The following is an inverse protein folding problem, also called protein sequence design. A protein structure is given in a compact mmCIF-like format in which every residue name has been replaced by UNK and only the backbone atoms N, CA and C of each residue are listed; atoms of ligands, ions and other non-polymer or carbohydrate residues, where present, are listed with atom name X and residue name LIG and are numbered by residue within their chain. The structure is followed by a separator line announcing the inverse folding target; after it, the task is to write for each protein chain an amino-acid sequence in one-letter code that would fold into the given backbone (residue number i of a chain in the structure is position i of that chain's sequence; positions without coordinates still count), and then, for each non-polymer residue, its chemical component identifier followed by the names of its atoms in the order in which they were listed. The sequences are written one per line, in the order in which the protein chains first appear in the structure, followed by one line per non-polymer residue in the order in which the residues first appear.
data_IF_708524842566
#
_entry.id   IF_708524842566
#
_cell.length_a   1.000
_cell.length_b   1.000
_cell.length_c   1.000
_cell.angle_alpha   90.00
_cell.angle_beta   90.00
_cell.angle_gamma   90.00
#
_symmetry.space_group_name_H-M   'P 1'
#
loop_
_entity.id
_entity.type
_entity.pdbx_description
1 polymer ?
#
# COMPACT_ATOMS: atom_id res chain seq x y z
N UNK A 1 7.45 -10.17 -20.25
CA UNK A 1 6.24 -9.96 -20.04
C UNK A 1 5.48 -10.29 -21.25
N UNK A 2 5.54 -9.83 -22.07
CA UNK A 2 4.55 -9.68 -23.51
C UNK A 2 4.69 -11.28 -24.11
N UNK A 3 6.12 -11.31 -24.33
CA UNK A 3 6.54 -13.19 -25.07
C UNK A 3 5.94 -13.81 -24.31
N UNK A 4 5.70 -13.61 -22.67
CA UNK A 4 5.04 -14.96 -21.57
C UNK A 4 3.68 -14.98 -21.73
N UNK A 5 2.70 -14.21 -22.71
CA UNK A 5 1.15 -13.87 -22.51
C UNK A 5 0.85 -13.39 -21.11
N UNK A 6 1.46 -12.47 -20.30
CA UNK A 6 1.24 -12.15 -19.15
C UNK A 6 0.56 -10.69 -19.27
N UNK A 7 -0.61 -10.97 -18.76
CA UNK A 7 -1.71 -10.01 -19.21
C UNK A 7 -1.95 -8.91 -17.91
N UNK A 8 -1.54 -9.18 -16.82
CA UNK A 8 -1.46 -8.54 -15.72
C UNK A 8 -0.61 -8.62 -14.78
N UNK A 9 -0.20 -7.17 -13.79
CA UNK A 9 0.61 -7.38 -13.49
C UNK A 9 0.30 -6.90 -11.64
N UNK A 10 0.34 -7.55 -10.34
CA UNK A 10 0.35 -7.80 -9.04
C UNK A 10 1.62 -7.02 -8.90
N UNK A 11 1.41 -5.30 -8.40
CA UNK A 11 2.75 -4.54 -7.98
C UNK A 11 2.25 -4.44 -6.72
N UNK A 12 3.36 -4.93 -5.68
CA UNK A 12 2.98 -4.62 -3.96
C UNK A 12 4.59 -3.69 -3.70
N UNK A 13 4.15 -3.46 -2.17
CA UNK A 13 5.20 -2.83 -1.26
C UNK A 13 6.03 -3.88 -0.45
N UNK A 14 7.10 -4.36 -0.47
CA UNK A 14 7.91 -5.53 0.31
C UNK A 14 7.73 -5.39 1.54
N UNK A 15 7.60 -4.21 2.64
CA UNK A 15 7.27 -4.18 3.93
C UNK A 15 5.80 -4.57 4.20
N UNK A 16 4.74 -5.58 4.02
CA UNK A 16 3.45 -5.14 4.18
C UNK A 16 3.81 -7.65 4.49
N UNK A 17 3.73 -8.05 5.71
CA UNK A 17 3.66 -9.11 5.57
C UNK A 17 2.68 -9.84 5.47
N UNK A 18 1.28 -9.18 5.25
CA UNK A 18 0.07 -9.91 5.08
C UNK A 18 -0.30 -9.48 3.96
N UNK A 19 0.73 -9.00 2.65
CA UNK A 19 0.33 -9.20 1.75
C UNK A 19 0.17 -10.45 0.85
N UNK A 20 -0.96 -10.99 0.13
CA UNK A 20 -1.60 -11.45 -0.36
C UNK A 20 -0.67 -11.44 -2.03
N UNK A 21 -0.34 -11.74 -2.32
CA UNK A 21 0.85 -11.60 -3.36
C UNK A 21 -0.26 -12.52 -4.71
N UNK A 22 -0.74 -12.04 -5.36
CA UNK A 22 -1.28 -12.62 -6.60
C UNK A 22 -2.55 -13.06 -6.26
N UNK A 23 -3.09 -12.47 -5.14
CA UNK A 23 -4.60 -12.89 -4.71
C UNK A 23 -5.54 -12.48 -5.98
N UNK A 24 -5.85 -14.29 -6.23
CA UNK A 24 -6.90 -14.70 -7.37
C UNK A 24 -8.26 -14.46 -7.26
N UNK A 25 -9.13 -14.47 -6.19
CA UNK A 25 -10.01 -13.42 -6.29
C UNK A 25 -9.88 -11.85 -6.67
N UNK A 26 -9.21 -10.90 -6.17
CA UNK A 26 -9.48 -9.69 -6.66
C UNK A 26 -8.51 -9.91 -8.47
N UNK A 27 -7.68 -10.46 -8.86
CA UNK A 27 -7.39 -10.61 -10.11
C UNK A 27 -8.29 -11.39 -10.97
N UNK A 28 -9.24 -12.23 -10.80
CA UNK A 28 -10.28 -12.77 -10.85
C UNK A 28 -11.46 -11.51 -11.60
N UNK A 29 -11.57 -10.35 -10.69
CA UNK A 29 -12.27 -9.44 -10.80
C UNK A 29 -12.05 -8.13 -11.69
N UNK A 30 -10.35 -8.12 -11.60
CA UNK A 30 -9.87 -6.91 -12.30
C UNK A 30 -9.64 -7.42 -14.00
N UNK A 31 -9.89 -9.26 -14.11
CA UNK A 31 -10.25 -9.66 -15.35
C UNK A 31 -11.40 -9.40 -15.89
N UNK A 32 -12.57 -10.08 -14.83
CA UNK A 32 -13.86 -9.95 -15.68
C UNK A 32 -14.36 -8.37 -15.54
N UNK A 33 -13.37 -7.39 -14.99
CA UNK A 33 -14.17 -5.52 -15.08
C UNK A 33 -13.33 -5.33 -16.68
N UNK A 34 -12.18 -5.96 -16.93
CA UNK A 34 -11.31 -5.52 -17.76
C UNK A 34 -10.63 -4.41 -17.03
N UNK A 35 -10.12 -4.29 -15.74
CA UNK A 35 -10.12 -3.23 -14.84
C UNK A 35 -8.44 -2.67 -16.13
N UNK A 36 -8.17 -1.60 -16.31
CA UNK A 36 -6.46 -1.42 -16.96
C UNK A 36 -5.87 -0.87 -15.17
N UNK A 37 -6.64 -0.33 -14.40
CA UNK A 37 -5.78 -0.62 -13.41
C UNK A 37 -7.08 -1.04 -12.46
N UNK A 38 -5.81 -1.25 -11.05
CA UNK A 38 -7.12 -1.71 -9.43
C UNK A 38 -6.33 -1.36 -8.41
N UNK A 39 -6.70 -1.23 -7.06
CA UNK A 39 -5.91 -0.71 -5.96
C UNK A 39 -6.68 -1.42 -5.23
N UNK A 40 -5.88 -1.86 -4.26
CA UNK A 40 -6.43 -2.45 -2.79
C UNK A 40 -6.24 -1.02 -1.67
N UNK A 41 -7.35 -0.80 -1.14
CA UNK A 41 -7.45 0.05 -0.20
C UNK A 41 -7.83 -0.78 1.38
N UNK A 42 -7.35 -0.42 2.14
CA UNK A 42 -8.16 -0.37 3.79
C UNK A 42 -8.91 0.80 4.17
N UNK A 43 -9.62 0.55 4.87
CA UNK A 43 -10.71 1.59 5.60
C UNK A 43 -9.60 2.28 6.07
N UNK A 44 -9.46 3.74 6.61
CA UNK A 44 -8.51 4.60 7.42
C UNK A 44 -9.38 4.77 8.40
N UNK A 45 -8.19 5.14 9.58
CA UNK A 45 -9.01 5.53 10.76
C UNK A 45 -8.03 6.77 10.81
N UNK A 46 -8.73 7.70 12.13
CA UNK A 46 -8.60 9.16 12.46
C UNK A 46 -6.91 9.28 12.38
N UNK A 47 -5.88 10.18 11.75
CA UNK A 47 -4.68 10.84 12.00
C UNK A 47 -3.83 9.49 11.27
N UNK A 48 -3.68 8.47 10.84
CA UNK A 48 -3.62 7.72 9.81
C UNK A 48 -2.82 8.11 8.51
N UNK A 49 -1.20 8.20 8.81
CA UNK A 49 -0.44 8.63 7.76
C UNK A 49 -0.48 7.96 6.56
N UNK A 50 -1.30 7.37 5.65
CA UNK A 50 -1.57 6.86 4.76
C UNK A 50 -2.59 8.03 3.62
N UNK A 51 -1.94 7.65 2.33
CA UNK A 51 -2.49 8.42 0.91
C UNK A 51 -4.07 7.80 0.83
N UNK A 52 -4.31 8.86 0.15
CA UNK A 52 -6.36 8.48 0.20
C UNK A 52 -6.42 8.14 -0.83
N UNK A 53 -6.76 7.10 -1.77
CA UNK A 53 -7.75 7.35 -2.98
C UNK A 53 -8.49 8.09 -3.18
N UNK A 54 -8.93 8.88 -4.36
CA UNK A 54 -10.29 9.65 -4.11
C UNK A 54 -10.18 10.14 -5.88
N UNK A 55 -10.66 10.86 -6.27
CA UNK A 55 -10.85 11.90 -7.39
C UNK A 55 -11.14 13.36 -7.16
N UNK A 56 -10.05 13.51 -7.97
CA UNK A 56 -9.22 14.40 -8.39
C UNK A 56 -10.00 15.16 -9.95
N UNK A 57 -11.24 16.08 -10.04
CA UNK A 57 -11.73 16.28 -11.04
C UNK A 57 -12.79 15.14 -11.89
N UNK A 58 -12.57 14.45 -11.28
CA UNK A 58 -13.24 13.25 -11.76
C UNK A 58 -12.23 12.15 -12.49
N UNK A 59 -11.03 12.21 -12.03
CA UNK A 59 -9.88 11.16 -12.04
C UNK A 59 -9.60 10.73 -10.73
N UNK A 60 -9.06 9.09 -11.08
CA UNK A 60 -8.56 8.92 -9.80
C UNK A 60 -7.47 8.88 -9.36
N UNK A 61 -6.59 9.48 -8.80
CA UNK A 61 -5.35 9.69 -7.70
C UNK A 61 -5.39 9.15 -5.91
N UNK A 62 -4.32 9.09 -5.96
CA UNK A 62 -3.56 9.24 -4.27
C UNK A 62 -3.96 10.62 -4.39
N UNK A 63 -3.92 10.96 -2.93
CA UNK A 63 -3.78 12.05 -2.52
C UNK A 63 -3.02 11.85 -1.35
N UNK A 64 -1.88 12.10 -1.06
CA UNK A 64 -0.64 12.10 0.31
C UNK A 64 -1.74 12.58 1.34
N UNK A 65 -1.15 12.56 2.65
CA UNK A 65 -1.88 12.81 3.94
C UNK A 65 -1.36 14.51 4.11
N UNK A 66 -0.18 14.65 3.39
CA UNK A 66 0.87 15.61 3.54
C UNK A 66 0.06 17.03 2.50
N UNK A 67 -0.96 16.45 1.50
CA UNK A 67 -1.65 17.32 0.88
C UNK A 67 -3.11 17.62 1.13
N UNK A 68 -3.59 16.80 1.97
CA UNK A 68 -4.78 16.94 2.33
C UNK A 68 -5.52 18.39 2.86
N UNK A 69 -4.81 18.38 3.81
CA UNK A 69 -4.97 19.63 4.97
C UNK A 69 -5.58 19.41 6.26
N UNK A 70 -5.40 19.51 6.96
CA UNK A 70 -6.44 18.40 7.84
C UNK A 70 -8.06 19.03 7.88
N UNK A 71 -8.38 19.55 7.70
CA UNK A 71 -10.16 20.38 7.30
C UNK A 71 -10.63 18.91 6.72
N UNK A 72 -10.14 18.49 5.68
CA UNK A 72 -10.34 17.71 4.63
C UNK A 72 -9.89 16.03 5.59
N UNK A 73 -8.94 15.93 6.00
CA UNK A 73 -8.36 14.72 6.40
C UNK A 73 -9.26 14.24 7.28
N UNK A 74 -10.08 15.21 8.61
CA UNK A 74 -10.84 15.07 9.30
C UNK A 74 -12.26 15.08 8.71
N UNK A 75 -12.44 15.23 7.81
CA UNK A 75 -13.93 15.29 7.46
C UNK A 75 -14.48 14.28 7.26
N UNK A 76 -15.91 14.36 7.79
CA UNK A 76 -16.70 13.15 7.92
C UNK A 76 -18.20 12.95 6.85
N UNK A 77 -18.29 11.91 6.20
CA UNK A 77 -19.56 11.91 5.93
C UNK A 77 -20.69 12.13 6.82
N UNK A 78 -21.95 11.85 6.29
CA UNK A 78 -23.32 12.17 7.48
C UNK A 78 -23.45 10.32 8.09
N UNK A 79 -22.92 9.78 7.83
CA UNK A 79 -23.09 8.15 8.36
C UNK A 79 -21.63 8.21 9.41
N UNK A 80 -20.55 9.77 9.33
CA UNK A 80 -19.68 9.71 10.61
C UNK A 80 -18.06 8.99 10.01
N UNK A 81 -17.87 8.26 8.48
CA UNK A 81 -17.06 8.09 8.35
C UNK A 81 -16.10 9.41 7.39
N UNK A 82 -14.96 9.02 7.73
CA UNK A 82 -13.62 9.95 6.84
C UNK A 82 -14.16 10.12 5.42
N UNK A 83 -14.50 11.16 4.98
CA UNK A 83 -15.00 11.87 3.41
C UNK A 83 -13.86 10.98 2.65
N UNK A 84 -12.33 10.74 3.30
CA UNK A 84 -10.77 10.47 2.46
C UNK A 84 -10.76 8.86 3.59
N UNK A 85 -11.93 7.97 2.80
CA UNK A 85 -11.69 6.72 4.00
C UNK A 85 -10.92 5.79 3.28
N UNK A 86 -10.93 6.00 1.90
CA UNK A 86 -9.93 4.64 0.84
C UNK A 86 -8.27 4.78 0.85
N UNK A 87 -7.92 4.35 2.44
CA UNK A 87 -6.48 4.45 2.50
C UNK A 87 -5.75 2.92 1.65
N UNK A 88 -4.50 3.93 0.64
CA UNK A 88 -3.65 3.26 -0.22
C UNK A 88 -3.15 2.39 0.30
N UNK A 89 -2.68 0.93 0.13
CA UNK A 89 -2.07 0.17 0.92
C UNK A 89 -0.29 -0.31 0.08
N UNK A 90 -0.58 0.46 -0.86
CA UNK A 90 0.37 0.15 -1.92
C UNK A 90 -0.06 -0.93 -2.50
N UNK A 91 -0.60 -1.65 -3.27
CA UNK A 91 -1.12 -2.84 -3.66
C UNK A 91 -2.12 -2.64 -5.02
N UNK A 92 -1.40 -2.90 -6.34
CA UNK A 92 -1.95 -2.25 -7.89
C UNK A 92 -1.84 -3.67 -8.16
N UNK A 93 -2.72 -3.65 -9.40
CA UNK A 93 -2.76 -4.67 -10.33
C UNK A 93 -3.13 -3.53 -11.66
N UNK A 94 -2.25 -3.48 -12.61
CA UNK A 94 -2.00 -3.20 -13.34
C UNK A 94 -1.99 -3.98 -15.03
N UNK A 95 -2.81 -3.71 -16.04
CA UNK A 95 -2.94 -4.25 -17.48
C UNK A 95 -1.49 -3.75 -17.73
N UNK A 96 -1.55 -5.18 -18.93
CA UNK A 96 -0.04 -4.84 -19.31
C UNK A 96 -0.17 -3.75 -20.58
N UNK A 97 -1.17 -3.61 -21.18
CA UNK A 97 -1.59 -2.75 -22.10
C UNK A 97 -1.19 -1.17 -21.75
N UNK A 98 -1.82 -0.65 -20.45
CA UNK A 98 -1.44 0.00 -19.66
C UNK A 98 -0.46 0.33 -19.51
N UNK A 99 0.43 -0.21 -18.75
CA UNK A 99 1.83 -0.27 -18.37
C UNK A 99 2.61 0.16 -19.37
N UNK A 100 2.26 -0.15 -20.54
CA UNK A 100 3.20 -0.43 -22.03
C UNK A 100 2.94 1.03 -22.41
N UNK A 101 2.06 1.40 -22.26
CA UNK A 101 1.43 3.02 -22.54
C UNK A 101 2.07 4.03 -21.88
N UNK A 102 3.47 3.70 -20.88
CA UNK A 102 3.77 4.37 -20.38
C UNK A 102 5.60 4.43 -20.50
N UNK A 103 6.13 3.37 -21.02
CA UNK A 103 7.57 3.11 -21.73
C UNK A 103 7.81 3.73 -22.96
N UNK A 104 7.32 5.24 -23.46
CA UNK A 104 8.06 5.93 -24.29
C UNK A 104 8.98 6.47 -23.56
N UNK A 105 10.16 7.12 -24.06
CA UNK A 105 11.01 7.89 -23.45
C UNK A 105 10.36 9.39 -23.33
N UNK A 106 9.37 9.83 -23.64
CA UNK A 106 8.98 10.91 -23.28
C UNK A 106 8.39 11.43 -22.42
N UNK A 107 7.25 9.97 -21.59
CA UNK A 107 6.87 9.91 -20.87
C UNK A 107 7.43 10.19 -19.37
N UNK A 108 7.35 11.49 -18.54
CA UNK A 108 7.33 11.54 -17.05
C UNK A 108 6.42 11.98 -16.25
N UNK A 109 6.61 11.04 -15.19
CA UNK A 109 5.77 11.47 -14.20
C UNK A 109 6.42 12.62 -13.20
N UNK A 110 5.30 13.70 -12.54
CA UNK A 110 5.53 14.96 -11.73
C UNK A 110 6.60 14.12 -10.83
N UNK A 111 7.66 14.76 -10.32
CA UNK A 111 8.99 14.80 -8.93
C UNK A 111 7.65 15.76 -7.97
N UNK A 112 8.27 14.70 -6.79
CA UNK A 112 7.59 15.35 -5.20
C UNK A 112 8.71 15.28 -4.75
N UNK A 113 8.76 16.92 -4.06
CA UNK A 113 9.63 17.11 -2.97
C UNK A 113 9.50 16.32 -1.72
N UNK A 114 10.57 16.19 -0.94
CA UNK A 114 10.54 15.52 0.23
C UNK A 114 12.16 16.12 0.61
N UNK A 115 11.61 16.95 1.55
CA UNK A 115 13.07 17.93 3.33
C UNK A 115 13.38 16.67 3.62
N UNK A 116 15.30 16.45 3.69
CA UNK A 116 15.08 15.46 4.44
C UNK A 116 16.46 16.20 5.26
N UNK A 117 17.04 15.39 5.96
CA UNK A 117 18.68 15.62 6.68
C UNK A 117 19.33 14.10 6.00
N UNK A 118 20.19 14.89 5.34
CA UNK A 118 21.00 14.36 4.08
C UNK A 118 22.22 14.68 4.78
N UNK A 119 23.26 13.52 5.21
CA UNK A 119 24.45 13.33 5.73
C UNK A 119 25.46 14.02 4.78
N UNK A 120 26.25 14.38 4.48
CA UNK A 120 26.95 15.33 3.57
C UNK A 120 28.28 15.10 3.74
N UNK A 121 29.42 15.28 3.29
CA UNK A 121 30.94 15.21 3.28
C UNK A 121 31.13 17.09 3.23
N UNK A 122 32.06 17.85 4.27
CA UNK A 122 32.39 18.84 4.34
C UNK A 122 33.66 19.21 2.90
N UNK A 123 34.00 20.34 2.33
CA UNK A 123 35.18 20.45 1.73
C UNK A 123 36.45 20.16 2.39
N UNK A 124 36.74 19.87 3.87
CA UNK A 124 37.75 19.42 4.30
C UNK A 124 37.55 17.85 4.43
N UNK A 125 36.52 17.11 3.88
CA UNK A 125 36.64 15.92 4.04
C UNK A 125 35.69 15.31 5.45
N UNK A 126 35.07 15.81 6.70
CA UNK A 126 34.26 15.70 7.40
C UNK A 126 33.16 15.30 6.94
N UNK A 127 32.40 14.04 8.13
CA UNK A 127 31.26 13.72 7.03
C UNK A 127 30.36 13.91 8.64
N UNK A 128 29.35 15.39 8.24
CA UNK A 128 28.04 16.23 9.01
C UNK A 128 26.55 14.93 8.87
N UNK A 129 26.08 15.08 9.54
CA UNK A 129 25.05 14.29 9.98
C UNK A 129 24.19 15.47 10.70
N UNK A 130 23.58 16.09 9.78
CA UNK A 130 22.57 17.42 9.98
C UNK A 130 21.17 17.27 11.06
N UNK A 131 21.17 18.16 11.83
CA UNK A 131 19.79 18.11 12.70
C UNK A 131 19.03 19.15 11.67
N UNK A 132 18.56 19.82 11.33
CA UNK A 132 17.68 20.75 10.31
C UNK A 132 17.99 19.95 8.97
N UNK A 133 16.76 19.99 8.33
CA UNK A 133 16.26 19.71 6.50
C UNK A 133 17.47 20.55 5.97
N UNK A 134 18.78 19.72 5.36
CA UNK A 134 19.80 20.03 4.39
C UNK A 134 19.66 20.10 3.05
N UNK A 135 18.79 19.61 2.50
CA UNK A 135 18.31 18.92 1.01
C UNK A 135 17.18 18.51 0.55
N UNK A 136 17.04 17.94 -0.64
CA UNK A 136 15.72 17.72 -1.23
C UNK A 136 16.01 16.48 -1.78
N UNK A 137 15.00 15.32 -1.22
CA UNK A 137 14.76 14.48 -2.50
C UNK A 137 13.50 14.48 -3.24
N UNK A 138 13.34 14.22 -4.11
CA UNK A 138 12.58 13.64 -5.47
C UNK A 138 12.56 11.91 -5.97
N UNK A 139 11.30 12.27 -5.85
CA UNK A 139 10.79 10.78 -5.46
C UNK A 139 9.23 11.12 -6.75
N UNK A 140 9.06 9.92 -7.63
CA UNK A 140 8.13 9.42 -8.60
C UNK A 140 7.12 8.98 -7.26
N UNK A 141 5.93 8.59 -7.71
CA UNK A 141 4.98 7.92 -7.35
C UNK A 141 4.28 7.17 -8.39
N UNK A 142 4.42 5.70 -7.93
CA UNK A 142 3.68 4.51 -8.75
C UNK A 142 2.56 4.96 -9.59
N UNK A 143 1.55 5.42 -8.49
CA UNK A 143 0.17 5.29 -8.22
C UNK A 143 -0.19 7.18 -8.93
N UNK A 144 0.88 7.82 -9.38
CA UNK A 144 0.52 8.98 -10.06
C UNK A 144 -0.42 8.52 -11.53
N UNK A 145 0.12 7.46 -12.11
CA UNK A 145 -0.39 6.82 -13.44
C UNK A 145 -1.66 6.89 -13.51
N UNK A 146 -2.72 6.50 -12.19
CA UNK A 146 -3.84 6.64 -11.75
C UNK A 146 -5.00 7.76 -12.87
N UNK A 147 -4.49 8.76 -12.49
CA UNK A 147 -5.32 10.02 -13.75
C UNK A 147 -5.46 9.47 -15.08
N UNK A 148 -4.82 8.39 -15.68
CA UNK A 148 -4.66 7.98 -16.74
C UNK A 148 -5.54 6.91 -17.26
N UNK A 149 -5.92 5.94 -16.14
CA UNK A 149 -6.41 4.74 -16.29
C UNK A 149 -7.77 5.33 -17.17
N UNK A 150 -8.43 3.99 -17.94
CA UNK A 150 -9.69 4.67 -18.20
C UNK A 150 -11.11 3.65 -17.68
N UNK A 151 -10.71 2.78 -16.46
CA UNK A 151 -11.10 1.35 -15.92
C UNK A 151 -10.63 1.35 -14.78
N UNK A 152 -10.91 2.08 -13.65
CA UNK A 152 -10.45 2.21 -12.57
C UNK A 152 -11.06 1.06 -11.94
N UNK A 153 -10.73 0.46 -10.49
CA UNK A 153 -11.79 -0.20 -9.41
C UNK A 153 -10.96 -0.11 -7.79
N UNK A 154 -11.44 0.12 -6.86
CA UNK A 154 -10.84 0.04 -6.01
C UNK A 154 -11.53 -1.29 -5.33
N UNK A 155 -10.42 -1.67 -4.63
CA UNK A 155 -10.45 -3.23 -3.83
C UNK A 155 -10.68 -3.04 -2.02
N UNK A 156 -11.48 -2.59 -1.50
CA UNK A 156 -11.35 -2.83 0.08
C UNK A 156 -11.06 -3.85 0.65
N UNK A 157 -10.15 -4.27 1.67
CA UNK A 157 -9.68 -5.00 2.20
C UNK A 157 -9.84 -4.76 3.74
N UNK A 158 -9.84 -6.35 4.47
CA UNK A 158 -9.93 -5.80 5.44
C UNK A 158 -8.34 -5.78 5.97
N UNK A 159 -8.40 -4.73 7.10
CA UNK A 159 -6.79 -4.28 7.04
C UNK A 159 -5.99 -5.42 7.96
N UNK A 160 -7.02 -6.55 9.29
CA UNK A 160 -6.42 -7.10 10.08
C UNK A 160 -6.10 -8.74 8.72
N UNK A 161 -6.44 -8.53 8.05
CA UNK A 161 -6.19 -9.40 7.09
C UNK A 161 -5.25 -9.68 5.48
N UNK A 162 -4.80 -8.28 5.48
CA UNK A 162 -4.09 -8.35 4.30
C UNK A 162 -3.27 -6.54 4.46
N UNK A 163 -2.99 -6.51 5.62
CA UNK A 163 -1.70 -4.87 5.91
C UNK A 163 -1.45 -4.62 7.13
N UNK A 164 -0.62 -5.55 7.51
CA UNK A 164 0.46 -5.54 8.85
C UNK A 164 1.99 -4.81 8.32
N UNK A 165 1.99 -3.44 7.78
CA UNK A 165 3.79 -2.96 7.56
C UNK A 165 5.18 -2.91 8.11
N UNK A 166 5.85 -3.33 7.99
CA UNK A 166 7.66 -2.83 8.75
C UNK A 166 8.08 -1.48 8.51
N UNK A 167 7.94 -0.35 8.39
CA UNK A 167 7.96 1.15 8.34
C UNK A 167 9.34 1.03 9.70
N UNK A 168 9.16 0.42 10.83
CA UNK A 168 10.02 1.32 11.81
C UNK A 168 11.12 -0.11 12.23
N UNK A 169 11.52 0.68 13.36
CA UNK A 169 12.30 0.16 14.35
C UNK A 169 11.34 -0.33 15.13
N UNK A 170 11.93 -1.50 16.24
CA UNK A 170 11.37 -2.36 17.39
C UNK A 170 10.73 -1.14 18.07
N UNK A 171 11.73 -0.48 18.88
CA UNK A 171 11.54 0.84 19.61
C UNK A 171 10.20 1.55 19.84
N UNK A 172 10.01 1.59 17.73
CA UNK A 172 8.78 3.11 17.95
C UNK A 172 7.71 1.81 17.89
N UNK A 173 7.23 0.41 18.53
CA UNK A 173 6.05 -0.16 18.60
C UNK A 173 5.31 0.04 18.14
N UNK A 174 5.23 0.58 17.04
CA UNK A 174 4.25 0.32 16.10
C UNK A 174 4.86 0.33 14.57
N UNK A 175 4.19 -0.63 13.42
CA UNK A 175 5.10 -0.94 12.14
C UNK A 175 6.06 -1.84 12.27
N UNK A 176 6.37 -2.08 13.15
CA UNK A 176 7.57 -2.90 13.62
C UNK A 176 7.74 -4.29 13.40
N UNK A 177 8.95 -5.43 13.88
CA UNK A 177 8.42 -6.89 13.66
C UNK A 177 7.69 -7.53 14.54
N UNK A 178 7.80 -6.84 15.99
CA UNK A 178 6.63 -7.31 16.73
C UNK A 178 5.40 -7.26 16.27
N UNK A 179 4.83 -6.01 16.01
CA UNK A 179 3.43 -5.61 15.38
C UNK A 179 3.34 -6.82 14.04
N UNK A 180 4.32 -6.96 12.88
CA UNK A 180 4.02 -8.22 11.70
C UNK A 180 4.17 -9.42 12.33
N UNK A 181 4.53 -9.82 13.63
CA UNK A 181 4.16 -10.95 13.73
C UNK A 181 3.35 -11.16 14.69
N UNK A 182 3.11 -10.50 15.33
CA UNK A 182 1.32 -10.22 15.47
C UNK A 182 0.11 -10.94 15.07
N UNK A 183 0.50 -9.69 14.29
CA UNK A 183 -1.18 -9.63 13.18
C UNK A 183 -0.84 -10.94 12.42
N UNK A 184 0.37 -11.27 12.05
CA UNK A 184 0.35 -12.73 10.92
C UNK A 184 -0.08 -13.51 11.92
N UNK A 185 0.45 -13.70 13.40
CA UNK A 185 -0.40 -14.99 14.04
C UNK A 185 -1.76 -14.83 14.12
N UNK A 186 -2.30 -13.79 14.93
CA UNK A 186 -3.60 -13.19 14.73
C UNK A 186 -4.44 -13.85 13.22
N UNK A 187 -3.48 -14.09 12.28
CA UNK A 187 -4.65 -14.32 10.85
C UNK A 187 -5.20 -15.44 11.02
N UNK A 188 -3.25 -16.16 11.07
CA UNK A 188 -2.85 -17.65 11.53
C UNK A 188 -4.04 -18.35 12.27
N UNK A 189 -4.23 -18.11 13.34
CA UNK A 189 -4.95 -18.22 14.11
C UNK A 189 -6.44 -17.87 13.82
N UNK A 190 -6.73 -17.30 13.22
CA UNK A 190 -8.50 -17.01 12.96
C UNK A 190 -9.06 -17.98 11.92
N UNK A 191 -7.64 -18.53 10.97
CA UNK A 191 -8.01 -19.24 10.16
C UNK A 191 -8.34 -20.75 10.69
N UNK A 192 -7.29 -21.15 11.61
CA UNK A 192 -7.46 -22.64 12.82
C UNK A 192 -9.03 -22.07 12.97
N UNK A 193 -9.27 -21.39 13.78
CA UNK A 193 -10.79 -21.46 14.55
C UNK A 193 -11.38 -21.07 13.54
N UNK A 194 -11.71 -20.57 12.64
CA UNK A 194 -13.30 -20.77 11.40
C UNK A 194 -12.82 -22.02 11.07
N UNK A 195 -12.21 -23.12 11.01
CA UNK A 195 -12.17 -24.24 10.51
C UNK A 195 -12.76 -25.47 12.52
N UNK A 196 -13.15 -24.65 12.94
CA UNK A 196 -13.29 -25.50 14.33
C UNK A 196 -12.05 -26.06 14.95
N UNK A 197 -10.45 -25.69 15.08
CA UNK A 197 -9.76 -26.44 15.76
C UNK A 197 -9.46 -25.27 17.01
N UNK A 198 -9.11 -26.09 18.55
CA UNK A 198 -9.11 -25.02 19.41
C UNK A 198 -7.81 -25.02 19.48
N UNK A 199 -7.25 -23.68 19.60
CA UNK A 199 -6.02 -23.23 19.63
C UNK A 199 -5.77 -22.66 21.60
N UNK A 200 -5.41 -23.60 21.54
CA UNK A 200 -4.56 -23.37 23.48
C UNK A 200 -3.56 -23.10 23.90
N UNK A 201 -3.92 -21.55 24.54
CA UNK A 201 -3.00 -20.48 25.21
C UNK A 201 -2.20 -19.89 24.35
N UNK A 202 -1.73 -18.73 24.65
CA UNK A 202 -1.27 -17.47 24.27
C UNK A 202 -0.19 -17.41 22.84
N UNK A 203 0.09 -18.63 22.35
CA UNK A 203 1.47 -18.54 21.63
C UNK A 203 1.19 -18.43 20.24
N UNK A 204 2.11 -17.47 19.64
CA UNK A 204 1.96 -17.55 17.83
C UNK A 204 1.81 -18.38 17.50
N UNK A 205 0.37 -18.78 16.97
CA UNK A 205 0.34 -19.68 15.59
C UNK A 205 0.90 -19.01 13.83
N UNK A 206 1.94 -19.65 13.15
CA UNK A 206 2.06 -19.27 11.90
C UNK A 206 1.68 -20.82 11.21
N UNK A 207 1.09 -20.50 9.91
CA UNK A 207 0.70 -21.45 8.99
C UNK A 207 1.81 -21.22 7.81
N UNK A 208 2.68 -21.98 7.16
CA UNK A 208 3.07 -22.02 6.04
C UNK A 208 2.70 -21.70 4.96
N UNK A 209 3.13 -20.59 3.87
CA UNK A 209 1.82 -20.34 2.93
C UNK A 209 2.31 -21.68 2.05
N UNK A 210 2.64 -22.62 2.07
CA UNK A 210 2.50 -23.94 1.12
C UNK A 210 1.12 -24.81 1.87
N UNK A 211 0.80 -24.80 2.93
CA UNK A 211 0.00 -25.52 3.57
C UNK A 211 -1.43 -24.43 2.91
N UNK A 212 -2.09 -23.36 3.74
CA UNK A 212 -2.89 -22.71 3.26
C UNK A 212 -2.38 -21.09 2.66
N UNK A 213 -2.73 -20.65 1.27
CA UNK A 213 -2.55 -19.55 1.06
C UNK A 213 -3.43 -17.82 2.04
N UNK A 214 -4.80 -18.24 2.37
CA UNK A 214 -6.09 -17.28 2.79
C UNK A 214 -6.70 -18.02 3.83
N UNK A 215 -6.31 -19.46 4.07
CA UNK A 215 -7.36 -19.50 4.92
C UNK A 215 -8.29 -20.78 4.53
N UNK A 216 -8.42 -21.11 3.02
CA UNK A 216 -8.48 -22.41 2.50
C UNK A 216 -8.11 -23.95 3.23
#
# INVERSE_FOLDING_TARGET
MRTQGVKYVHVYCIDNILCKVADPHWLGYCIEKRADVSTKTIRKIPGELVGSVCLDNGRPRVTEYSELGPELAEKKTKDGRLLFCAGSIANHVFSLDFLESFCEYSFHLPYHRASKKIAHITSDGTIVKPTSPNGIKLEQFVFDVFEKSQNFYIWEVEREDEFSPLKNAESAGKECLSTCKRDLALVNRKWLEAVGAIVKGDDPVFIDASTSYCGE
#
